data_IF_978843581703
#
_entry.id   IF_978843581703
#
_cell.length_a   1.000
_cell.length_b   1.000
_cell.length_c   1.000
_cell.angle_alpha   90.00
_cell.angle_beta   90.00
_cell.angle_gamma   90.00
#
_symmetry.space_group_name_H-M   'P 1'
#
loop_
_entity.id
_entity.type
_entity.pdbx_description
1 polymer ?
#
# COMPACT_ATOMS: atom_id res chain seq x y z
N UNK A 1 21.19 -16.85 30.93
CA UNK A 1 21.68 -16.99 29.76
C UNK A 1 20.45 -16.71 29.23
N UNK A 2 20.01 -15.04 29.13
CA UNK A 2 18.69 -14.42 28.37
C UNK A 2 18.84 -14.86 27.25
N UNK A 3 18.30 -15.56 26.60
CA UNK A 3 18.37 -15.99 25.04
C UNK A 3 17.04 -14.72 24.48
N UNK A 4 17.43 -13.55 23.97
CA UNK A 4 16.94 -12.73 23.02
C UNK A 4 16.36 -13.84 22.08
N UNK A 5 15.00 -13.59 22.00
CA UNK A 5 14.38 -14.27 20.48
C UNK A 5 15.03 -13.41 19.52
N UNK A 6 16.12 -13.87 19.05
CA UNK A 6 16.81 -13.90 17.67
C UNK A 6 15.58 -13.07 16.44
N UNK A 7 16.21 -11.93 16.80
CA UNK A 7 14.79 -11.40 15.32
C UNK A 7 14.75 -11.65 14.40
N UNK A 8 13.39 -12.83 14.30
CA UNK A 8 12.76 -13.29 13.44
C UNK A 8 12.61 -12.41 12.03
N UNK A 9 12.62 -11.12 12.19
CA UNK A 9 12.21 -10.37 10.78
C UNK A 9 12.67 -10.48 9.91
N UNK A 10 13.95 -10.49 10.05
CA UNK A 10 14.71 -11.17 8.73
C UNK A 10 13.95 -12.44 7.94
N UNK A 11 14.14 -13.52 8.80
CA UNK A 11 13.13 -15.13 8.30
C UNK A 11 11.95 -15.06 8.07
N UNK A 12 11.27 -13.65 8.30
CA UNK A 12 9.52 -13.83 8.50
C UNK A 12 9.26 -13.24 7.32
N UNK A 13 8.65 -13.59 6.28
CA UNK A 13 8.26 -12.64 5.56
C UNK A 13 6.65 -11.70 5.75
N UNK A 14 7.10 -10.55 5.26
CA UNK A 14 6.27 -9.42 5.82
C UNK A 14 5.41 -9.02 4.57
N UNK A 15 4.33 -8.22 4.29
CA UNK A 15 3.56 -7.58 3.49
C UNK A 15 3.28 -6.36 3.67
N UNK A 16 4.15 -5.28 2.69
CA UNK A 16 3.77 -4.20 2.82
C UNK A 16 2.17 -3.77 2.01
N UNK A 17 1.61 -3.19 2.75
CA UNK A 17 0.37 -2.45 2.11
C UNK A 17 0.42 -1.30 1.59
N UNK A 18 -0.32 -0.67 0.44
CA UNK A 18 -0.61 0.69 0.30
C UNK A 18 -1.86 0.30 -0.88
N UNK A 19 -2.79 1.67 -0.21
CA UNK A 19 -3.93 1.71 -1.54
C UNK A 19 -4.16 3.51 -1.38
N UNK A 20 -4.68 3.36 -3.15
CA UNK A 20 -4.86 4.34 -3.52
C UNK A 20 -6.21 4.49 -3.43
N UNK A 21 -7.46 5.52 -3.38
CA UNK A 21 -8.46 5.77 -2.68
C UNK A 21 -9.29 7.26 -3.59
N UNK A 22 -10.47 7.36 -3.78
CA UNK A 22 -11.15 8.33 -4.28
C UNK A 22 -11.20 9.66 -3.39
N UNK A 23 -10.72 9.37 -2.08
CA UNK A 23 -10.88 10.28 -1.38
C UNK A 23 -10.46 9.59 0.57
N UNK A 24 -10.56 10.57 1.71
CA UNK A 24 -9.89 10.32 3.00
C UNK A 24 -10.80 9.36 3.87
N UNK A 25 -12.24 9.34 3.09
CA UNK A 25 -13.24 8.97 4.54
C UNK A 25 -13.47 7.61 3.83
N UNK A 26 -12.98 6.41 4.67
CA UNK A 26 -13.21 5.02 4.60
C UNK A 26 -14.46 4.18 4.39
N UNK A 27 -15.63 5.18 4.71
CA UNK A 27 -17.03 4.92 4.97
C UNK A 27 -18.02 5.55 3.62
N UNK A 28 -17.23 6.57 3.06
CA UNK A 28 -17.88 7.33 2.26
C UNK A 28 -16.79 7.19 0.45
N UNK A 29 -15.84 6.54 0.55
CA UNK A 29 -14.63 6.66 -0.12
C UNK A 29 -14.11 5.39 -0.78
N UNK A 30 -14.05 5.29 -1.66
CA UNK A 30 -13.40 3.99 -2.74
C UNK A 30 -12.18 3.90 -2.98
N UNK A 31 -11.65 2.06 -2.62
CA UNK A 31 -10.32 2.26 -2.87
C UNK A 31 -10.48 2.15 -4.41
N UNK A 32 -9.11 2.87 -5.41
CA UNK A 32 -9.29 2.35 -6.79
C UNK A 32 -8.17 1.81 -7.20
N UNK A 33 -7.09 1.25 -6.09
CA UNK A 33 -5.68 0.63 -6.45
C UNK A 33 -5.73 -0.03 -5.46
N UNK A 34 -5.00 -1.62 -5.37
CA UNK A 34 -4.57 -2.02 -3.90
C UNK A 34 -3.06 -2.14 -4.35
N UNK A 35 -1.89 -2.48 -4.02
CA UNK A 35 -0.10 -2.23 -3.93
C UNK A 35 -0.19 -3.33 -2.66
N UNK A 36 0.19 -4.23 -2.70
CA UNK A 36 0.64 -5.08 -1.90
C UNK A 36 2.65 -5.70 -1.92
N UNK A 37 3.51 -6.11 -1.34
CA UNK A 37 4.59 -6.36 -2.25
C UNK A 37 4.95 -7.57 -0.54
N UNK A 38 4.96 -8.86 -0.86
CA UNK A 38 5.73 -9.90 0.24
C UNK A 38 7.25 -9.77 0.07
N UNK A 39 8.25 -9.44 1.11
CA UNK A 39 9.71 -9.59 0.94
C UNK A 39 10.07 -10.25 2.79
N UNK A 40 11.08 -10.60 2.34
CA UNK A 40 11.65 -11.85 3.18
C UNK A 40 13.22 -10.81 3.16
N UNK A 41 13.10 -10.43 4.55
CA UNK A 41 14.95 -9.62 4.46
C UNK A 41 14.68 -8.59 3.45
N UNK A 42 15.88 -8.64 3.04
CA UNK A 42 16.06 -6.96 1.60
C UNK A 42 15.60 -8.16 0.39
N UNK A 43 14.69 -9.26 0.15
CA UNK A 43 14.45 -9.86 -0.85
C UNK A 43 12.74 -9.51 -1.25
N UNK A 44 12.67 -9.13 -2.38
CA UNK A 44 11.04 -9.37 -2.83
C UNK A 44 10.51 -10.68 -3.16
N UNK A 45 10.03 -11.05 -2.38
CA UNK A 45 9.85 -12.44 -2.68
C UNK A 45 8.46 -12.82 -3.56
N UNK A 46 7.26 -11.62 -3.26
CA UNK A 46 6.11 -12.10 -4.73
C UNK A 46 5.61 -10.25 -4.27
N UNK A 47 4.25 -9.93 -5.45
CA UNK A 47 3.47 -9.16 -5.31
C UNK A 47 2.24 -8.72 -5.82
N UNK A 48 1.32 -8.41 -5.60
CA UNK A 48 0.21 -7.92 -5.74
C UNK A 48 -0.10 -6.38 -6.39
N UNK A 49 -0.72 -6.14 -7.34
CA UNK A 49 -0.98 -5.33 -7.94
C UNK A 49 -2.47 -5.23 -8.67
N UNK A 50 -3.59 -4.61 -8.06
CA UNK A 50 -4.59 -4.45 -8.97
C UNK A 50 -5.41 -3.56 -9.06
N UNK A 51 -5.75 -2.70 -9.95
CA UNK A 51 -6.72 -1.23 -10.17
C UNK A 51 -8.02 -2.39 -10.13
N UNK A 52 -8.65 -1.20 -9.34
CA UNK A 52 -10.30 -0.87 -8.81
C UNK A 52 -11.11 -0.36 -9.88
N UNK A 53 -12.44 -0.72 -10.07
CA UNK A 53 -13.63 0.08 -10.36
C UNK A 53 -14.07 0.64 -8.65
N UNK A 54 -14.38 1.78 -8.29
CA UNK A 54 -15.33 2.33 -7.67
C UNK A 54 -16.41 2.11 -8.01
N UNK A 55 -17.10 2.06 -9.01
CA UNK A 55 -18.26 2.50 -9.72
C UNK A 55 -18.78 4.09 -9.25
N UNK A 56 -18.34 4.76 -9.46
CA UNK A 56 -18.10 6.38 -9.75
C UNK A 56 -17.08 6.82 -10.43
N UNK A 57 -17.22 8.42 -10.62
CA UNK A 57 -16.15 9.14 -11.70
C UNK A 57 -15.05 9.71 -10.58
N UNK A 58 -13.87 9.76 -11.18
CA UNK A 58 -12.55 9.76 -10.08
C UNK A 58 -12.84 11.32 -10.49
N UNK A 59 -12.62 12.23 -8.89
CA UNK A 59 -12.20 13.42 -9.42
C UNK A 59 -10.89 14.24 -9.83
N UNK A 60 -10.76 15.10 -10.64
CA UNK A 60 -9.71 15.98 -10.98
C UNK A 60 -8.26 15.88 -10.01
N UNK A 61 -8.96 16.06 -9.12
CA UNK A 61 -7.62 16.14 -7.66
C UNK A 61 -7.20 14.66 -7.95
N UNK A 62 -8.09 13.35 -7.81
CA UNK A 62 -7.45 12.24 -7.53
C UNK A 62 -7.04 11.66 -8.83
N UNK A 63 -7.10 12.42 -9.91
CA UNK A 63 -6.36 11.77 -11.02
C UNK A 63 -5.33 12.31 -10.89
N UNK A 64 -4.96 13.66 -10.64
CA UNK A 64 -3.55 14.33 -10.50
C UNK A 64 -2.51 13.21 -9.58
N UNK A 65 -3.16 13.86 -8.20
CA UNK A 65 -2.17 13.15 -7.07
C UNK A 65 -2.03 11.64 -7.41
N UNK A 66 -2.92 10.63 -7.62
CA UNK A 66 -2.34 9.09 -8.24
C UNK A 66 -2.14 8.53 -9.66
N UNK A 67 -2.23 9.66 -10.34
CA UNK A 67 -2.18 9.05 -11.84
C UNK A 67 -2.90 8.08 -12.40
N UNK A 68 -3.43 7.75 -11.81
CA UNK A 68 -4.96 6.67 -12.22
C UNK A 68 -6.10 7.67 -13.20
N UNK A 69 -5.87 7.30 -14.32
CA UNK A 69 -7.33 7.50 -15.71
C UNK A 69 -8.64 7.43 -14.87
N UNK A 70 -9.54 7.60 -15.38
CA UNK A 70 -11.08 7.03 -15.56
C UNK A 70 -11.11 6.20 -16.08
N UNK A 71 -10.69 5.79 -17.84
CA UNK A 71 -10.54 4.43 -18.41
C UNK A 71 -10.12 3.61 -17.81
N UNK A 72 -9.32 3.89 -17.20
CA UNK A 72 -8.38 2.24 -16.01
C UNK A 72 -9.31 1.71 -15.48
N UNK A 73 -10.32 2.71 -14.50
CA UNK A 73 -11.08 2.55 -13.10
C UNK A 73 -11.98 1.62 -13.27
N UNK A 74 -12.97 2.38 -14.88
CA UNK A 74 -13.81 2.08 -15.48
C UNK A 74 -13.69 0.22 -15.82
N UNK A 75 -12.41 0.17 -16.53
CA UNK A 75 -12.14 -1.54 -17.42
C UNK A 75 -11.75 -2.05 -16.01
N UNK A 76 -11.40 -1.70 -14.53
CA UNK A 76 -11.15 -2.69 -13.53
C UNK A 76 -12.25 -3.56 -13.37
N UNK A 77 -12.02 -4.50 -11.85
CA UNK A 77 -12.82 -5.68 -11.48
C UNK A 77 -13.31 -4.36 -10.56
N UNK A 78 -14.44 -5.00 -9.66
CA UNK A 78 -14.83 -4.09 -8.40
C UNK A 78 -13.93 -5.11 -7.28
N UNK A 79 -13.54 -4.05 -6.18
CA UNK A 79 -13.00 -4.41 -5.19
C UNK A 79 -13.28 -6.12 -4.58
N UNK A 80 -14.29 -6.35 -4.59
CA UNK A 80 -15.15 -7.76 -3.82
C UNK A 80 -14.64 -8.93 -5.06
N UNK A 81 -13.98 -8.69 -6.52
CA UNK A 81 -13.57 -9.72 -7.25
C UNK A 81 -12.39 -9.94 -6.68
N UNK A 82 -11.50 -9.30 -6.02
CA UNK A 82 -9.95 -9.05 -5.83
C UNK A 82 -9.91 -9.32 -4.49
N UNK A 83 -10.64 -9.16 -3.52
CA UNK A 83 -10.45 -9.70 -1.83
C UNK A 83 -10.07 -10.62 -1.75
N UNK A 84 -10.52 -11.54 -1.66
CA UNK A 84 -10.19 -13.33 -1.83
C UNK A 84 -8.62 -13.22 -1.91
N UNK A 85 -8.31 -13.21 -3.52
CA UNK A 85 -6.76 -13.22 -3.66
C UNK A 85 -5.69 -12.14 -3.19
N UNK A 86 -6.15 -11.04 -3.13
CA UNK A 86 -5.75 -10.23 -1.58
C UNK A 86 -5.52 -10.79 0.01
N UNK A 87 -6.62 -11.37 0.38
CA UNK A 87 -6.72 -11.31 1.48
C UNK A 87 -5.62 -13.29 1.87
N UNK A 88 -5.47 -13.99 1.02
CA UNK A 88 -4.53 -15.16 0.54
C UNK A 88 -3.19 -14.44 0.25
N UNK A 89 -3.14 -13.45 -0.80
CA UNK A 89 -1.35 -12.82 -0.51
C UNK A 89 -1.05 -12.87 0.95
N UNK A 90 -1.85 -11.71 1.62
CA UNK A 90 -1.82 -11.38 3.03
C UNK A 90 -1.44 -12.39 4.10
N UNK A 91 -2.41 -13.68 4.07
CA UNK A 91 -2.51 -14.52 4.85
C UNK A 91 -2.11 -14.53 6.89
N UNK A 92 -0.86 -14.94 7.00
CA UNK A 92 -0.96 -14.72 8.70
C UNK A 92 0.47 -13.67 8.64
N UNK A 93 1.23 -13.34 7.06
CA UNK A 93 2.47 -12.34 7.35
C UNK A 93 1.86 -11.00 8.12
N UNK A 94 3.10 -10.47 8.95
CA UNK A 94 3.09 -9.24 9.84
C UNK A 94 2.79 -8.20 7.86
N UNK A 95 2.15 -7.15 8.53
CA UNK A 95 1.45 -5.75 7.75
C UNK A 95 2.59 -4.73 8.14
N UNK A 96 2.99 -3.94 7.32
CA UNK A 96 3.74 -2.69 6.78
C UNK A 96 2.64 -1.92 5.82
N UNK A 97 3.19 -0.71 7.02
CA UNK A 97 2.61 0.63 6.11
C UNK A 97 2.72 1.59 6.43
N UNK A 98 2.71 2.81 5.94
CA UNK A 98 2.74 4.37 6.39
C UNK A 98 2.01 4.89 6.47
N UNK A 99 1.44 5.36 7.72
CA UNK A 99 -0.09 5.24 8.35
C UNK A 99 -1.13 4.56 8.04
N UNK A 100 -0.45 3.15 8.48
CA UNK A 100 -1.18 1.79 7.62
C UNK A 100 -2.50 1.82 8.16
N UNK A 101 -2.96 2.50 9.37
CA UNK A 101 -4.47 2.30 9.58
C UNK A 101 -5.28 3.02 8.69
N UNK A 102 -4.98 4.24 7.82
CA UNK A 102 -5.60 4.34 6.91
C UNK A 102 -5.96 3.62 6.11
N UNK A 103 -5.32 2.68 5.30
CA UNK A 103 -5.16 1.36 4.76
C UNK A 103 -6.63 0.21 5.17
N UNK A 104 -6.02 -0.17 6.46
CA UNK A 104 -6.72 -0.98 7.05
C UNK A 104 -8.08 -0.56 7.49
N UNK A 105 -8.19 0.85 7.65
CA UNK A 105 -10.19 0.89 7.61
C UNK A 105 -10.53 0.95 6.52
N UNK A 106 -9.88 1.34 5.20
CA UNK A 106 -10.42 1.24 3.98
C UNK A 106 -10.29 -0.71 3.32
N UNK A 107 -10.30 -1.66 4.07
CA UNK A 107 -9.63 -2.21 3.60
C UNK A 107 -11.28 -3.53 4.37
N UNK A 108 -11.30 -3.29 6.02
CA UNK A 108 -12.13 -2.92 6.94
C UNK A 108 -13.50 -3.13 6.47
N UNK A 109 -13.74 -1.76 6.23
CA UNK A 109 -15.04 -1.20 4.91
C UNK A 109 -15.45 -1.95 4.25
N UNK A 110 -14.75 -2.50 3.31
CA UNK A 110 -14.75 -3.46 2.06
C UNK A 110 -14.87 -5.06 2.47
N UNK A 111 -14.28 -5.40 3.90
CA UNK A 111 -15.04 -6.81 4.06
C UNK A 111 -13.74 -7.66 4.46
N UNK A 112 -12.18 -7.28 4.71
CA UNK A 112 -11.13 -7.29 4.58
C UNK A 112 -10.64 -6.89 6.45
N UNK A 113 -10.82 -7.84 7.42
CA UNK A 113 -10.42 -7.47 8.64
C UNK A 113 -9.16 -8.06 8.93
N UNK A 114 -8.07 -7.32 9.01
CA UNK A 114 -6.42 -7.91 8.82
C UNK A 114 -5.93 -8.02 10.44
N UNK A 115 -6.26 -9.19 11.34
CA UNK A 115 -5.92 -8.86 12.46
C UNK A 115 -4.13 -9.94 12.90
N UNK A 116 -3.64 -9.40 11.93
CA UNK A 116 -1.92 -9.57 11.56
C UNK A 116 -1.53 -8.69 12.54
N UNK A 117 -0.55 -8.54 12.96
CA UNK A 117 0.89 -8.19 13.63
C UNK A 117 0.98 -6.70 12.43
N UNK A 118 0.92 -5.70 13.20
CA UNK A 118 0.98 -4.86 12.13
C UNK A 118 2.70 -3.80 12.71
N UNK A 119 2.64 -3.14 11.97
CA UNK A 119 3.66 -2.35 11.80
C UNK A 119 3.77 -1.38 10.95
N UNK A 120 4.13 0.28 11.60
CA UNK A 120 3.82 1.51 11.30
C UNK A 120 5.14 2.40 10.83
N UNK A 121 5.36 3.10 9.50
CA UNK A 121 7.04 2.95 9.88
C UNK A 121 6.11 4.61 9.98
N UNK A 122 5.11 5.17 9.74
CA UNK A 122 5.24 6.58 10.97
C UNK A 122 5.12 6.36 12.17
N UNK A 123 4.53 5.80 12.60
CA UNK A 123 4.96 5.29 14.26
C UNK A 123 6.29 5.24 14.85
N UNK A 124 6.76 4.25 13.71
CA UNK A 124 8.83 3.91 13.70
C UNK A 124 9.47 5.31 13.72
N UNK A 125 9.14 6.02 13.00
CA UNK A 125 9.68 7.07 12.53
C UNK A 125 9.70 8.51 13.49
N UNK A 126 8.57 9.00 14.00
CA UNK A 126 7.84 9.55 15.45
C UNK A 126 8.70 9.14 16.30
N UNK A 127 8.73 8.05 16.67
CA UNK A 127 9.93 7.45 17.79
C UNK A 127 11.22 7.47 17.86
N UNK A 128 11.78 7.25 16.92
CA UNK A 128 13.07 7.10 16.61
C UNK A 128 14.37 8.35 16.02
N UNK A 129 13.47 9.14 14.95
CA UNK A 129 13.98 10.27 14.89
C UNK A 129 12.71 11.68 15.48
N UNK A 130 12.32 11.71 17.10
CA UNK A 130 11.83 13.08 17.52
C UNK A 130 11.79 14.72 16.88
N UNK A 131 13.53 14.54 16.62
CA UNK A 131 13.70 15.88 16.00
C UNK A 131 12.55 16.38 14.59
N UNK A 132 12.33 15.57 13.94
CA UNK A 132 11.50 15.58 12.96
C UNK A 132 10.55 16.14 13.18
N UNK A 133 10.12 17.28 11.86
CA UNK A 133 8.48 18.22 12.18
C UNK A 133 7.87 17.50 11.31
N UNK A 134 7.86 16.61 10.37
CA UNK A 134 6.88 16.30 9.64
C UNK A 134 7.72 14.16 9.10
N UNK A 135 6.75 13.83 9.37
CA UNK A 135 6.60 12.24 9.31
C UNK A 135 6.21 11.82 7.65
N UNK A 136 5.92 12.47 6.87
CA UNK A 136 5.34 12.14 5.06
C UNK A 136 6.32 11.06 4.80
N UNK A 137 6.16 10.32 3.98
CA UNK A 137 6.68 9.34 3.24
C UNK A 137 7.91 9.65 3.08
N UNK A 138 7.52 10.60 1.76
CA UNK A 138 8.55 11.75 1.20
C UNK A 138 9.52 12.30 2.07
N UNK A 139 9.50 12.79 2.85
CA UNK A 139 10.11 13.53 4.46
C UNK A 139 11.27 12.38 4.79
N UNK A 140 11.13 11.31 5.17
CA UNK A 140 11.47 10.40 5.73
C UNK A 140 12.25 9.78 4.59
N UNK A 141 12.26 9.57 3.43
CA UNK A 141 12.95 9.27 2.05
C UNK A 141 13.83 10.24 2.23
N UNK A 142 13.92 11.31 1.93
CA UNK A 142 14.41 12.92 1.59
C UNK A 142 15.75 12.51 2.92
N UNK A 143 15.26 12.20 4.66
CA UNK A 143 16.01 12.25 5.28
C UNK A 143 17.09 10.82 5.42
N UNK A 144 16.39 9.87 5.11
CA UNK A 144 17.41 8.40 5.23
C UNK A 144 17.73 8.78 3.70
N UNK A 145 18.23 9.50 3.71
CA UNK A 145 18.59 9.16 1.86
C UNK A 145 18.49 8.18 1.32
N UNK A 146 16.87 7.68 1.39
CA UNK A 146 16.36 6.31 0.37
C UNK A 146 15.78 6.93 -0.82
N UNK A 147 16.03 6.21 -2.33
CA UNK A 147 15.30 6.85 -3.15
C UNK A 147 13.69 6.54 -2.48
N UNK A 148 13.17 7.32 -2.92
CA UNK A 148 11.27 7.21 -2.87
C UNK A 148 10.75 6.96 -4.60
N UNK A 149 10.84 6.09 -5.27
CA UNK A 149 9.84 5.81 -6.72
C UNK A 149 8.02 5.44 -6.00
N UNK A 150 7.90 6.83 -7.13
CA UNK A 150 6.05 6.73 -6.35
C UNK A 150 5.98 5.53 -7.75
N UNK A 151 4.94 4.49 -7.12
CA UNK A 151 4.65 3.00 -7.89
C UNK A 151 4.18 3.42 -8.88
N UNK A 152 3.45 4.50 -9.07
CA UNK A 152 2.33 5.07 -10.27
C UNK A 152 3.72 5.89 -11.23
N UNK A 153 4.76 6.61 -11.35
CA UNK A 153 5.19 7.39 -11.56
C UNK A 153 5.92 6.72 -13.09
N UNK A 154 6.60 5.32 -13.10
CA UNK A 154 7.22 4.55 -14.01
C UNK A 154 6.33 3.71 -14.54
N UNK A 155 4.41 3.45 -14.68
CA UNK A 155 4.04 2.75 -15.35
C UNK A 155 4.31 3.51 -17.03
N UNK A 156 4.84 2.75 -17.65
CA UNK A 156 5.43 2.85 -19.18
C UNK A 156 3.92 2.59 -19.81
N UNK A 157 3.48 3.59 -20.78
CA UNK A 157 2.28 3.48 -21.30
C UNK A 157 2.12 2.13 -22.21
N UNK A 158 1.49 1.10 -21.71
CA UNK A 158 1.32 0.27 -22.47
C UNK A 158 0.38 0.37 -24.02
N UNK A 159 0.99 0.82 -25.32
CA UNK A 159 0.69 1.42 -26.03
C UNK A 159 1.22 1.86 -26.99
N UNK A 160 2.60 1.81 -27.59
CA UNK A 160 2.76 2.25 -29.08
C UNK A 160 3.36 1.11 -29.68
N UNK A 161 2.78 -0.43 -30.32
CA UNK A 161 3.24 -0.93 -31.66
C UNK A 161 3.99 -0.18 -32.47
N UNK A 162 5.29 0.39 -32.75
CA UNK A 162 5.61 0.62 -34.23
C UNK A 162 5.49 -0.31 -34.90
N UNK A 163 4.37 0.61 -36.23
CA UNK A 163 4.41 -0.61 -37.14
C UNK A 163 5.36 0.26 -38.37
#
# INVERSE_FOLDING_TARGET
MIMFPQLSILEEAWVVIDLETTGLSANQDMIIEVGAIKFQGEHKVDSFEALVNPGRQLTDFVKQLTGITQNEVDSAAPFSAIAEDLAEFVENSPVLGHNLSFDLDFLSSNGITLSNTRCDTWDMAYVLFPELKNYSLSKLSQFLDSPHTRPHVDRVPSGETAD
#
